data_IF_483083773398
#
_entry.id   IF_483083773398
#
_cell.length_a   1.000
_cell.length_b   1.000
_cell.length_c   1.000
_cell.angle_alpha   90.00
_cell.angle_beta   90.00
_cell.angle_gamma   90.00
#
_symmetry.space_group_name_H-M   'P 1'
#
loop_
_entity.id
_entity.type
_entity.pdbx_description
1 polymer ?
#
# COMPACT_ATOMS: atom_id res chain seq x y z
N UNK A 1 7.40 12.08 26.33
CA UNK A 1 7.48 11.28 27.29
C UNK A 1 7.27 9.65 26.53
N UNK A 2 6.15 10.02 25.54
CA UNK A 2 5.36 8.81 25.39
C UNK A 2 6.62 8.00 23.90
N UNK A 3 7.02 8.84 23.75
CA UNK A 3 8.26 8.59 22.49
C UNK A 3 9.29 7.48 23.33
N UNK A 4 9.58 7.71 24.59
CA UNK A 4 10.57 6.73 24.48
C UNK A 4 10.45 5.21 25.34
N UNK A 5 9.04 4.98 25.42
CA UNK A 5 8.43 3.74 25.40
C UNK A 5 8.84 2.86 24.04
N UNK A 6 8.66 3.73 22.65
CA UNK A 6 8.74 2.94 21.69
C UNK A 6 10.41 2.20 21.45
N UNK A 7 11.13 2.45 21.88
CA UNK A 7 12.64 2.34 22.04
C UNK A 7 12.99 1.40 23.00
N UNK A 8 12.52 1.59 24.45
CA UNK A 8 13.21 1.27 25.26
C UNK A 8 11.83 0.88 26.61
N UNK A 9 11.29 -0.03 27.53
CA UNK A 9 10.47 0.05 28.43
C UNK A 9 11.44 -0.16 29.66
N UNK A 10 11.23 0.51 30.61
CA UNK A 10 11.77 0.26 32.01
C UNK A 10 11.38 -0.71 32.67
N UNK A 11 12.13 -1.67 32.88
CA UNK A 11 12.04 -3.08 33.97
C UNK A 11 10.98 -1.95 35.15
N UNK A 12 11.43 -1.20 36.13
CA UNK A 12 10.63 -0.44 37.31
C UNK A 12 9.29 0.07 36.64
N UNK A 13 8.03 -0.50 36.52
CA UNK A 13 7.12 -0.11 36.22
C UNK A 13 6.77 1.51 37.01
N UNK A 14 7.26 2.17 37.97
CA UNK A 14 7.93 4.20 38.35
C UNK A 14 8.16 4.42 37.62
N UNK A 15 9.25 3.91 36.39
CA UNK A 15 10.35 4.66 35.71
C UNK A 15 9.81 5.13 34.04
N UNK A 16 8.19 4.38 33.78
CA UNK A 16 7.78 4.19 33.05
C UNK A 16 6.73 5.60 32.53
N UNK A 17 6.79 6.24 33.38
CA UNK A 17 5.94 7.38 33.29
C UNK A 17 4.53 7.42 32.85
N UNK A 18 3.94 6.15 32.74
CA UNK A 18 2.97 6.17 32.31
C UNK A 18 1.62 6.25 33.19
N UNK A 19 0.79 6.54 32.53
CA UNK A 19 -0.50 6.77 33.61
C UNK A 19 -1.05 5.05 34.05
N UNK A 20 -0.90 3.90 33.24
CA UNK A 20 -1.06 2.79 32.99
C UNK A 20 0.31 1.97 32.55
N UNK A 21 0.71 1.79 34.29
CA UNK A 21 2.49 0.78 33.30
C UNK A 21 1.73 -0.18 32.47
N UNK A 22 2.72 -0.85 32.00
CA UNK A 22 2.60 -2.01 30.60
C UNK A 22 3.24 -2.98 31.06
N UNK A 23 3.61 -4.02 30.87
CA UNK A 23 4.18 -5.49 30.98
C UNK A 23 4.87 -5.59 29.42
N UNK A 24 5.87 -6.58 29.92
CA UNK A 24 7.28 -6.84 28.70
C UNK A 24 6.21 -7.47 27.87
N UNK A 25 5.21 -8.05 28.14
CA UNK A 25 4.09 -9.17 27.31
C UNK A 25 3.81 -7.98 26.09
N UNK A 26 2.77 -6.69 27.02
CA UNK A 26 2.06 -6.09 25.97
C UNK A 26 2.52 -5.18 25.28
N UNK A 27 4.47 -4.46 25.54
CA UNK A 27 5.08 -3.74 25.03
C UNK A 27 5.42 -4.29 24.07
N UNK A 28 6.31 -6.07 24.09
CA UNK A 28 6.14 -6.57 22.86
C UNK A 28 5.17 -7.11 21.75
N UNK A 29 3.94 -6.66 22.27
CA UNK A 29 2.77 -6.42 21.12
C UNK A 29 2.28 -4.98 20.57
N UNK A 30 2.75 -4.17 20.84
CA UNK A 30 3.10 -2.50 20.35
C UNK A 30 3.29 -2.79 19.09
N UNK A 31 2.59 -2.00 18.52
CA UNK A 31 3.42 -1.85 16.70
C UNK A 31 5.02 -0.74 16.95
N UNK A 32 5.57 -0.58 16.59
CA UNK A 32 7.18 -0.23 16.50
C UNK A 32 7.20 0.57 16.01
N UNK A 33 6.76 2.16 16.99
CA UNK A 33 6.49 3.65 16.29
C UNK A 33 7.84 4.47 15.88
N UNK A 34 8.28 4.58 15.46
CA UNK A 34 9.41 6.08 15.34
C UNK A 34 9.46 6.93 15.14
N UNK A 35 10.21 7.67 15.10
CA UNK A 35 10.38 9.34 15.54
C UNK A 35 9.28 10.46 14.48
N UNK A 36 9.71 9.98 12.81
CA UNK A 36 8.76 10.26 11.60
C UNK A 36 7.27 9.96 11.96
N UNK A 37 6.66 8.94 12.34
CA UNK A 37 5.58 8.52 12.31
C UNK A 37 5.34 9.83 13.16
N UNK A 38 5.29 10.78 13.93
CA UNK A 38 4.81 11.80 15.09
C UNK A 38 5.12 13.01 14.37
N UNK A 39 6.53 12.93 13.82
CA UNK A 39 6.57 14.13 13.01
C UNK A 39 5.96 14.70 11.46
N UNK A 40 5.54 13.36 11.28
CA UNK A 40 4.72 13.37 9.58
C UNK A 40 3.28 13.71 10.17
N UNK A 41 2.95 13.15 11.79
CA UNK A 41 1.27 13.31 11.53
C UNK A 41 0.44 12.18 11.31
N UNK A 42 1.27 11.25 11.41
CA UNK A 42 0.26 9.64 11.09
C UNK A 42 -0.05 9.04 12.44
N UNK A 43 -1.74 8.58 11.97
CA UNK A 43 -2.71 8.27 13.24
C UNK A 43 -2.75 6.23 12.74
N UNK A 44 -2.67 5.69 13.68
CA UNK A 44 -3.32 4.10 13.04
C UNK A 44 -4.70 4.16 12.93
N UNK A 45 -5.84 3.56 12.33
CA UNK A 45 -6.94 3.72 11.82
C UNK A 45 -7.22 1.82 12.18
N UNK A 46 -6.49 1.11 11.45
CA UNK A 46 -6.45 -0.59 12.01
C UNK A 46 -5.43 -0.76 12.28
N UNK A 47 -5.67 -2.41 12.93
CA UNK A 47 -4.11 -3.10 13.08
C UNK A 47 -3.19 -2.33 14.89
N UNK A 48 -4.75 -2.03 15.88
CA UNK A 48 -3.77 -1.60 16.88
C UNK A 48 -2.50 -2.03 17.35
N UNK A 49 -2.58 -3.24 17.46
CA UNK A 49 -1.48 -4.31 17.85
C UNK A 49 -0.54 -4.76 16.93
N UNK A 50 0.84 -4.80 17.18
CA UNK A 50 2.07 -4.53 16.14
C UNK A 50 2.17 -6.35 16.42
N UNK A 51 1.78 -7.21 16.23
CA UNK A 51 1.29 -7.93 15.69
C UNK A 51 0.43 -8.54 14.79
N UNK A 52 -0.10 -8.84 13.79
CA UNK A 52 -1.08 -9.07 12.65
C UNK A 52 -1.34 -10.95 11.98
N UNK A 53 -1.99 -11.64 12.57
CA UNK A 53 -2.39 -13.02 12.07
C UNK A 53 -2.87 -12.60 11.01
N UNK A 54 -2.75 -13.76 9.63
CA UNK A 54 -3.05 -13.45 8.28
C UNK A 54 -3.15 -14.37 7.86
N UNK A 55 -4.26 -15.05 6.52
CA UNK A 55 -3.68 -16.03 5.55
C UNK A 55 -2.90 -15.69 5.11
N UNK A 56 -2.79 -14.60 4.15
CA UNK A 56 -2.04 -14.36 2.74
C UNK A 56 -1.79 -12.95 2.31
N UNK A 57 -3.00 -12.13 2.61
CA UNK A 57 -2.76 -10.50 2.73
C UNK A 57 -3.24 -9.58 3.72
N UNK A 58 -3.09 -8.87 3.83
CA UNK A 58 -3.54 -7.13 4.92
C UNK A 58 -3.74 -6.12 4.27
N UNK A 59 -4.72 -5.35 4.77
CA UNK A 59 -4.55 -4.12 4.86
C UNK A 59 -4.11 -3.34 5.96
N UNK A 60 -3.23 -2.60 5.88
CA UNK A 60 -3.32 -1.58 7.45
C UNK A 60 -3.71 -0.23 6.73
N UNK A 61 -4.72 0.34 7.45
CA UNK A 61 -4.88 1.53 7.11
C UNK A 61 -4.33 2.93 8.32
N UNK A 62 -4.04 3.99 7.96
CA UNK A 62 -2.97 4.80 8.35
C UNK A 62 -4.29 6.13 7.58
N UNK A 63 -4.70 7.13 9.35
CA UNK A 63 -4.77 8.44 8.32
C UNK A 63 -3.66 9.40 8.43
N UNK A 64 -3.32 10.44 7.64
CA UNK A 64 -2.30 11.23 7.48
C UNK A 64 -2.54 12.59 6.72
N UNK A 65 -2.11 13.98 7.20
CA UNK A 65 -2.25 14.98 6.49
C UNK A 65 -1.93 15.08 5.19
N UNK A 66 -2.58 15.90 4.40
CA UNK A 66 -2.06 15.91 3.10
C UNK A 66 -0.75 16.05 2.02
N UNK A 67 0.35 16.95 3.43
CA UNK A 67 1.51 17.24 3.26
C UNK A 67 2.35 15.43 3.36
N UNK A 68 1.63 14.82 4.08
CA UNK A 68 2.53 13.12 3.99
C UNK A 68 2.37 12.11 3.02
N UNK A 69 3.20 11.68 2.63
CA UNK A 69 3.60 10.57 1.43
C UNK A 69 4.15 9.82 2.26
N UNK A 70 4.10 8.64 2.03
CA UNK A 70 4.58 6.83 2.40
C UNK A 70 4.85 6.15 1.68
N UNK A 71 5.62 5.42 1.66
CA UNK A 71 6.34 3.84 1.18
C UNK A 71 6.23 3.33 2.28
N UNK A 72 6.00 1.83 1.94
CA UNK A 72 6.06 0.57 2.23
C UNK A 72 6.95 -0.53 1.54
N UNK A 73 7.82 -1.06 2.53
CA UNK A 73 8.46 -2.59 1.79
C UNK A 73 7.76 -3.95 3.06
N UNK A 74 8.28 -4.67 2.49
CA UNK A 74 7.76 -6.28 3.33
C UNK A 74 8.70 -7.11 3.07
N UNK A 75 9.39 -7.24 4.47
CA UNK A 75 10.87 -7.69 4.97
C UNK A 75 10.30 -9.13 5.54
N UNK A 76 11.33 -9.96 4.72
CA UNK A 76 11.15 -11.10 5.62
C UNK A 76 12.84 -11.92 6.00
N UNK A 77 13.16 -12.45 7.10
CA UNK A 77 14.70 -12.36 7.60
C UNK A 77 15.80 -11.12 7.41
N UNK A 78 15.12 -9.75 7.40
CA UNK A 78 15.61 -8.76 7.66
C UNK A 78 15.71 -8.23 6.02
N UNK A 79 15.38 -9.09 4.93
CA UNK A 79 15.70 -9.02 3.45
C UNK A 79 14.41 -8.32 2.71
N UNK A 80 14.79 -7.16 2.43
CA UNK A 80 13.41 -6.49 1.74
C UNK A 80 13.28 -7.58 0.23
N UNK A 81 11.95 -7.71 0.25
CA UNK A 81 11.17 -8.25 -0.73
C UNK A 81 10.79 -7.72 -2.27
N UNK A 82 10.66 -7.93 -3.03
CA UNK A 82 9.97 -7.30 -4.38
C UNK A 82 9.27 -6.37 -4.18
N UNK A 83 9.08 -5.28 -4.47
CA UNK A 83 8.09 -4.06 -4.65
C UNK A 83 6.52 -4.70 -4.73
N UNK A 84 6.11 -5.41 -5.37
CA UNK A 84 5.32 -5.88 -5.93
C UNK A 84 4.33 -6.24 -4.96
N UNK A 85 4.75 -7.03 -3.67
CA UNK A 85 4.58 -7.18 -2.40
C UNK A 85 3.48 -6.61 -1.59
N UNK A 86 3.78 -5.06 -1.82
CA UNK A 86 3.24 -3.77 -1.20
C UNK A 86 2.64 -2.95 -2.25
N UNK A 87 1.15 -2.56 -1.69
CA UNK A 87 0.36 -1.71 -3.07
C UNK A 87 -0.12 -0.28 -2.31
N UNK A 88 0.56 0.88 -2.25
CA UNK A 88 -0.05 1.93 -1.48
C UNK A 88 -0.91 2.57 -1.99
N UNK A 89 -2.18 3.16 -1.58
CA UNK A 89 -3.15 3.84 -2.17
C UNK A 89 -3.80 4.88 -1.19
N UNK A 90 -3.86 6.05 -1.47
CA UNK A 90 -4.87 6.71 -0.47
C UNK A 90 -6.17 7.21 -0.99
N UNK A 91 -7.09 7.59 -0.05
CA UNK A 91 -8.82 7.93 -0.50
C UNK A 91 -8.78 8.49 1.25
N UNK A 92 -9.56 9.76 1.10
CA UNK A 92 -10.05 10.30 1.92
C UNK A 92 -9.45 10.51 3.15
N UNK A 93 -8.45 11.17 2.96
CA UNK A 93 -7.52 11.53 4.30
C UNK A 93 -6.25 10.17 4.54
N UNK A 94 -6.74 9.01 4.04
CA UNK A 94 -6.28 8.03 4.91
C UNK A 94 -5.43 7.12 3.72
N UNK A 95 -4.44 6.41 3.99
CA UNK A 95 -3.50 5.66 3.20
C UNK A 95 -4.17 4.05 3.37
N UNK A 96 -4.13 3.08 2.47
CA UNK A 96 -4.61 1.64 2.89
C UNK A 96 -3.43 1.17 2.05
N UNK A 97 -2.55 0.41 3.24
CA UNK A 97 -1.10 -0.35 2.79
C UNK A 97 -1.46 -1.46 2.48
N UNK A 98 -1.48 -1.89 1.43
CA UNK A 98 -2.03 -3.50 1.03
C UNK A 98 -0.11 -4.49 1.13
N UNK A 99 -0.45 -5.01 1.92
CA UNK A 99 0.62 -6.25 1.96
C UNK A 99 0.48 -7.98 1.53
N UNK A 100 0.65 -8.24 0.35
CA UNK A 100 0.80 -10.11 0.07
C UNK A 100 2.16 -10.45 0.47
N UNK A 101 2.14 -12.27 1.20
CA UNK A 101 3.16 -12.70 1.51
C UNK A 101 3.42 -13.28 0.36
N UNK A 102 3.86 -13.99 -0.09
CA UNK A 102 4.18 -15.08 -1.16
C UNK A 102 4.37 -16.49 -0.42
N UNK A 103 4.66 -16.79 0.55
CA UNK A 103 4.66 -18.15 1.60
C UNK A 103 4.42 -17.96 2.82
N UNK A 104 3.53 -18.97 3.24
CA UNK A 104 3.76 -18.70 5.17
C UNK A 104 5.10 -18.51 5.55
N UNK A 105 4.65 -17.67 6.93
CA UNK A 105 6.00 -17.58 7.77
C UNK A 105 6.28 -16.16 8.34
N UNK A 106 6.86 -15.75 9.25
CA UNK A 106 6.74 -14.46 10.06
C UNK A 106 7.58 -13.44 8.79
N UNK A 107 6.92 -12.05 8.58
CA UNK A 107 7.29 -10.80 7.99
C UNK A 107 7.04 -9.75 8.60
N UNK A 108 7.90 -8.68 7.97
CA UNK A 108 7.84 -7.49 8.91
C UNK A 108 7.10 -6.30 7.85
N UNK A 109 5.67 -6.05 7.84
CA UNK A 109 5.60 -4.97 6.95
C UNK A 109 6.31 -3.37 7.47
N UNK A 110 6.84 -3.17 7.22
CA UNK A 110 8.06 -2.01 7.30
C UNK A 110 7.55 -0.62 6.70
N UNK A 111 6.81 0.91 6.80
CA UNK A 111 6.38 1.86 6.14
C UNK A 111 6.96 3.01 7.05
N UNK A 112 7.49 3.54 6.11
CA UNK A 112 8.58 5.04 5.77
C UNK A 112 7.37 6.10 5.61
N UNK A 113 8.03 7.52 6.00
CA UNK A 113 7.53 8.34 5.57
C UNK A 113 8.43 9.62 5.63
N UNK A 114 7.57 10.63 4.68
CA UNK A 114 8.45 12.11 4.67
C UNK A 114 7.13 12.94 3.96
N UNK A 115 7.20 13.89 4.71
CA UNK A 115 6.37 15.30 3.77
C UNK A 115 6.72 15.77 2.61
N UNK A 116 5.64 16.34 2.18
CA UNK A 116 5.80 15.89 0.24
C UNK A 116 7.18 17.16 -0.09
N UNK A 117 7.06 17.87 -0.05
CA UNK A 117 7.69 18.73 0.24
C UNK A 117 9.28 19.53 0.62
N UNK A 118 9.03 18.25 1.62
CA UNK A 118 10.60 17.91 2.08
C UNK A 118 11.93 17.37 1.36
N UNK A 119 13.19 17.91 1.19
CA UNK A 119 13.88 17.44 0.68
C UNK A 119 14.81 16.29 1.49
N UNK A 120 15.15 14.97 0.74
CA UNK A 120 15.78 13.83 1.60
C UNK A 120 14.58 12.91 1.12
N UNK A 121 15.82 11.38 1.55
CA UNK A 121 14.76 10.34 2.14
C UNK A 121 14.05 9.92 2.43
N UNK A 122 12.88 8.89 2.55
CA UNK A 122 11.38 8.32 3.81
C UNK A 122 12.38 8.26 4.72
N UNK A 123 11.93 8.31 5.82
CA UNK A 123 12.27 8.18 7.25
C UNK A 123 11.34 7.29 7.82
N UNK A 124 11.99 5.65 8.49
CA UNK A 124 11.19 4.70 8.98
C UNK A 124 9.95 4.86 10.13
N UNK A 125 8.93 4.94 10.06
CA UNK A 125 7.76 5.94 10.76
C UNK A 125 7.28 4.44 11.61
N UNK A 126 7.13 3.53 11.06
CA UNK A 126 6.64 2.06 12.07
C UNK A 126 6.62 0.84 11.52
N UNK A 127 6.87 -0.37 12.37
CA UNK A 127 6.73 -1.51 11.62
C UNK A 127 5.59 -2.13 12.16
N UNK A 128 4.78 -3.19 11.40
CA UNK A 128 4.03 -3.94 12.33
C UNK A 128 4.37 -5.78 11.81
N UNK A 129 4.42 -6.38 12.34
CA UNK A 129 5.26 -7.73 12.56
C UNK A 129 4.26 -9.07 11.74
N UNK A 130 4.18 -9.32 11.02
CA UNK A 130 2.97 -10.57 9.84
C UNK A 130 3.15 -11.99 10.19
N UNK A 131 2.44 -12.79 10.86
CA UNK A 131 2.31 -13.99 10.82
C UNK A 131 1.01 -14.04 9.58
N UNK A 132 1.92 -14.80 8.54
CA UNK A 132 1.03 -15.64 7.31
C UNK A 132 1.04 -17.31 7.51
N UNK A 133 -0.02 -17.49 7.43
CA UNK A 133 -0.60 -18.33 7.38
C UNK A 133 -0.35 -19.21 5.87
N UNK A 134 -0.46 -19.05 5.27
CA UNK A 134 -0.60 -19.29 3.57
C UNK A 134 0.35 -18.12 2.92
N UNK A 135 0.73 -18.84 1.30
CA UNK A 135 1.44 -18.14 0.37
C UNK A 135 0.10 -17.15 -0.38
N UNK A 136 0.19 -15.79 -0.80
CA UNK A 136 -1.38 -14.85 -2.02
C UNK A 136 -0.20 -15.06 -3.59
N UNK A 137 0.68 -15.54 -3.22
CA UNK A 137 1.13 -15.51 -4.88
C UNK A 137 1.28 -14.33 -5.64
N UNK A 138 0.78 -13.62 -6.88
CA UNK A 138 1.67 -12.94 -7.62
C UNK A 138 1.87 -11.18 -7.39
N UNK A 139 1.59 -11.30 -6.26
CA UNK A 139 1.83 -9.58 -6.13
C UNK A 139 1.11 -8.61 -6.36
N UNK A 140 1.20 -7.66 -6.56
CA UNK A 140 0.18 -6.50 -6.83
C UNK A 140 0.92 -5.89 -8.15
N UNK A 141 0.29 -5.41 -9.12
CA UNK A 141 0.12 -4.39 -10.62
C UNK A 141 1.27 -3.61 -9.78
N UNK A 142 2.57 -3.41 -10.46
CA UNK A 142 3.21 -2.20 -10.92
C UNK A 142 2.61 -0.39 -11.40
N UNK A 143 2.29 -0.02 -10.00
CA UNK A 143 1.71 1.31 -10.25
C UNK A 143 2.67 2.42 -10.82
N UNK A 144 2.66 3.64 -11.59
CA UNK A 144 3.46 4.12 -11.82
C UNK A 144 3.32 5.72 -10.87
N UNK A 145 4.17 6.90 -11.29
CA UNK A 145 3.76 8.02 -9.80
C UNK A 145 2.66 8.80 -10.50
N UNK A 146 2.15 9.16 -11.67
CA UNK A 146 1.22 9.50 -12.57
C UNK A 146 0.14 8.80 -11.76
N UNK A 147 -0.15 7.66 -11.45
CA UNK A 147 -1.54 7.07 -10.56
C UNK A 147 -1.61 8.09 -9.23
N UNK A 148 -0.49 7.40 -8.61
CA UNK A 148 -0.46 8.19 -7.05
C UNK A 148 -0.71 9.49 -6.86
N UNK A 149 -0.18 10.51 -7.99
CA UNK A 149 -0.22 11.78 -8.27
C UNK A 149 -0.88 12.23 -8.21
N UNK A 150 -2.27 11.49 -9.01
CA UNK A 150 -3.79 12.04 -9.44
C UNK A 150 -4.78 11.58 -8.62
N UNK A 151 -4.63 10.98 -7.68
CA UNK A 151 -5.21 10.52 -6.69
C UNK A 151 -5.71 9.45 -6.86
N UNK A 152 -5.17 8.28 -7.97
CA UNK A 152 -5.48 6.92 -7.82
C UNK A 152 -5.72 5.82 -7.34
N UNK A 153 -7.01 5.55 -7.52
CA UNK A 153 -7.66 4.06 -6.54
C UNK A 153 -7.80 2.90 -7.11
N UNK A 154 -7.40 2.07 -7.36
CA UNK A 154 -7.36 0.67 -8.04
C UNK A 154 -8.31 0.17 -7.02
N UNK A 155 -9.67 -0.66 -7.19
CA UNK A 155 -10.88 -1.70 -6.88
C UNK A 155 -10.27 -2.77 -7.20
N UNK A 156 -10.14 -3.44 -8.27
CA UNK A 156 -9.73 -4.26 -8.95
C UNK A 156 -9.44 -4.16 -10.33
N UNK A 157 -8.36 -5.09 -10.88
CA UNK A 157 -7.99 -6.38 -10.26
C UNK A 157 -6.70 -5.97 -9.16
N UNK A 158 -6.80 -6.81 -8.59
CA UNK A 158 -5.56 -5.81 -7.10
C UNK A 158 -4.00 -6.86 -7.28
N UNK A 159 -4.47 -7.85 -8.51
CA UNK A 159 -3.32 -9.10 -8.61
C UNK A 159 -2.66 -9.13 -9.65
N UNK A 160 -1.15 -8.73 -9.75
CA UNK A 160 -0.65 -8.18 -10.69
C UNK A 160 -0.41 -9.14 -11.81
N UNK A 161 -1.09 -10.90 -12.03
CA UNK A 161 -1.03 -11.63 -12.26
C UNK A 161 -2.17 -11.94 -12.91
N UNK A 162 -2.32 -12.19 -14.10
CA UNK A 162 -4.10 -11.95 -15.03
C UNK A 162 -4.20 -13.30 -15.72
N UNK A 163 -4.74 -14.80 -15.46
CA UNK A 163 -5.28 -15.38 -16.20
C UNK A 163 -5.40 -15.06 -17.84
N UNK A 164 -4.75 -15.58 -18.16
CA UNK A 164 -5.12 -15.11 -20.24
C UNK A 164 -6.10 -16.07 -20.40
N UNK A 165 -7.37 -16.38 -21.38
CA UNK A 165 -8.73 -16.10 -21.78
C UNK A 165 -9.40 -15.83 -20.43
N UNK A 166 -9.33 -15.40 -19.22
CA UNK A 166 -10.82 -15.12 -18.50
C UNK A 166 -10.97 -13.43 -18.68
N UNK A 167 -11.80 -12.85 -18.20
CA UNK A 167 -12.75 -12.58 -18.33
C UNK A 167 -11.90 -11.56 -16.80
N UNK A 168 -11.52 -10.25 -16.60
CA UNK A 168 -11.21 -9.86 -15.53
C UNK A 168 -12.52 -8.47 -15.61
N UNK A 169 -12.55 -7.72 -14.09
CA UNK A 169 -13.11 -6.87 -13.54
C UNK A 169 -12.30 -5.56 -13.73
N UNK A 170 -12.00 -4.81 -14.01
CA UNK A 170 -11.15 -3.56 -13.88
C UNK A 170 -12.24 -2.19 -13.75
N UNK A 171 -12.21 -1.78 -12.50
CA UNK A 171 -12.79 -0.48 -11.32
C UNK A 171 -11.60 0.23 -11.13
N UNK A 172 -11.31 1.04 -11.57
CA UNK A 172 -10.21 2.14 -11.12
C UNK A 172 -10.61 3.21 -10.76
N UNK A 173 -10.71 4.30 -9.83
CA UNK A 173 -10.70 5.34 -9.79
C UNK A 173 -9.66 6.22 -10.47
N UNK A 174 -9.63 6.75 -11.68
CA UNK A 174 -8.81 8.48 -11.89
C UNK A 174 -9.66 9.66 -11.55
N UNK A 175 -9.31 10.54 -10.58
CA UNK A 175 -9.58 11.70 -10.25
C UNK A 175 -9.11 12.63 -11.65
N UNK A 176 -10.34 13.70 -12.04
CA UNK A 176 -9.66 14.26 -13.45
C UNK A 176 -9.49 14.00 -14.67
N UNK A 177 -9.15 12.34 -14.43
CA UNK A 177 -9.35 11.74 -16.36
C UNK A 177 -10.62 12.20 -16.75
N UNK A 178 -9.91 12.41 -18.32
CA UNK A 178 -10.88 11.98 -19.28
C UNK A 178 -11.55 10.27 -19.90
N UNK A 179 -10.37 9.97 -20.50
CA UNK A 179 -10.45 8.62 -20.30
C UNK A 179 -9.47 7.60 -19.96
N UNK A 180 -9.71 6.45 -19.24
CA UNK A 180 -8.95 5.16 -19.32
C UNK A 180 -9.19 4.00 -19.88
N UNK A 181 -7.83 3.40 -20.34
CA UNK A 181 -7.60 2.36 -21.39
C UNK A 181 -7.26 1.49 -21.04
N UNK A 182 -7.31 0.29 -21.32
CA UNK A 182 -6.66 -1.23 -21.14
C UNK A 182 -5.84 -1.44 -22.04
N UNK A 183 -5.07 -1.50 -22.31
CA UNK A 183 -3.73 -1.59 -23.53
C UNK A 183 -3.11 -2.98 -23.41
N UNK A 184 -3.69 -4.23 -23.99
CA UNK A 184 -2.63 -5.39 -24.88
C UNK A 184 -2.20 -5.42 -26.07
N UNK A 185 -0.87 -5.00 -26.80
CA UNK A 185 -0.61 -5.12 -27.80
C UNK A 185 -0.68 -3.56 -28.69
N UNK A 186 -1.55 -4.01 -29.55
CA UNK A 186 -2.28 -2.81 -30.35
C UNK A 186 -3.71 -2.51 -30.01
N UNK A 187 -4.45 -3.34 -29.06
CA UNK A 187 -5.73 -3.15 -28.84
C UNK A 187 -6.12 -2.83 -27.61
N UNK A 188 -6.72 -1.06 -27.80
CA UNK A 188 -6.98 -0.63 -26.87
C UNK A 188 -8.63 -1.06 -26.54
N UNK A 189 -8.82 -1.12 -25.05
CA UNK A 189 -9.89 -1.42 -24.74
C UNK A 189 -10.20 0.13 -23.40
N UNK A 190 -11.24 0.67 -24.02
CA UNK A 190 -11.61 1.57 -22.84
C UNK A 190 -12.84 1.60 -22.15
N UNK A 191 -12.72 1.76 -20.77
CA UNK A 191 -13.62 1.43 -19.38
C UNK A 191 -14.47 2.56 -19.71
N UNK A 192 -15.72 2.24 -19.28
CA UNK A 192 -16.95 3.32 -18.77
C UNK A 192 -16.88 4.11 -17.68
N UNK A 193 -16.63 5.41 -18.34
CA UNK A 193 -16.64 6.54 -17.33
C UNK A 193 -17.96 7.08 -16.19
N UNK A 194 -17.81 6.32 -15.09
CA UNK A 194 -18.79 7.04 -14.30
C UNK A 194 -18.76 7.66 -12.85
N UNK A 195 -18.93 8.66 -13.00
CA UNK A 195 -18.04 10.00 -12.53
C UNK A 195 -16.59 10.13 -12.82
N UNK A 196 -15.53 9.73 -11.17
CA UNK A 196 -14.17 9.49 -11.52
C UNK A 196 -14.01 7.90 -11.50
N UNK A 197 -14.82 7.48 -11.58
CA UNK A 197 -14.69 6.02 -11.15
C UNK A 197 -14.54 5.37 -12.75
N UNK A 198 -13.86 4.38 -13.18
CA UNK A 198 -13.54 3.77 -15.06
C UNK A 198 -14.03 2.55 -14.36
N UNK A 199 -14.93 1.74 -15.55
CA UNK A 199 -15.08 0.37 -14.86
C UNK A 199 -15.63 -0.49 -16.51
N UNK A 200 -14.57 -1.49 -16.63
CA UNK A 200 -14.94 -2.47 -17.78
C UNK A 200 -14.70 -3.93 -17.51
N UNK A 201 -15.25 -4.86 -18.11
CA UNK A 201 -14.89 -6.40 -18.10
C UNK A 201 -14.10 -6.49 -19.31
N UNK A 202 -12.92 -7.02 -19.07
CA UNK A 202 -11.83 -7.32 -20.43
C UNK A 202 -11.25 -8.46 -20.04
N UNK A 203 -11.68 -9.14 -21.49
CA UNK A 203 -10.99 -10.15 -21.65
C UNK A 203 -9.04 -10.35 -21.29
N UNK A 204 -8.43 -11.35 -21.08
CA UNK A 204 -6.66 -11.20 -21.15
C UNK A 204 -6.55 -11.76 -22.15
N UNK A 205 -5.81 -11.53 -23.37
CA UNK A 205 -5.77 -11.79 -24.50
C UNK A 205 -3.64 -12.04 -24.28
N UNK A 206 -3.01 -11.23 -24.04
CA UNK A 206 -1.96 -10.93 -24.00
C UNK A 206 -1.13 -10.88 -22.78
N UNK A 207 0.35 -11.11 -22.76
CA UNK A 207 0.94 -11.00 -21.75
C UNK A 207 1.20 -9.92 -20.70
N UNK A 208 1.27 -8.74 -21.72
CA UNK A 208 1.91 -7.18 -20.96
C UNK A 208 0.38 -6.88 -21.32
N UNK A 209 -0.19 -6.16 -20.24
CA UNK A 209 -1.39 -5.44 -20.19
C UNK A 209 -1.02 -3.82 -19.56
N UNK A 210 -1.35 -3.02 -19.80
CA UNK A 210 -1.22 -2.39 -19.22
C UNK A 210 -2.35 -0.63 -19.52
N UNK A 211 -2.64 -0.39 -18.81
CA UNK A 211 -3.46 0.99 -17.97
C UNK A 211 -2.90 2.57 -17.95
N UNK A 212 -3.75 3.26 -18.94
CA UNK A 212 -3.89 4.37 -19.41
C UNK A 212 -4.25 5.55 -19.36
N UNK A 213 -4.68 7.02 -18.36
CA UNK A 213 -5.31 7.61 -18.69
C UNK A 213 -5.07 8.98 -19.56
N UNK A 214 -5.86 9.36 -20.12
CA UNK A 214 -6.13 10.45 -20.91
C UNK A 214 -6.55 11.79 -20.14
N UNK A 215 -6.30 13.30 -19.26
CA UNK A 215 -5.82 13.94 -19.18
C UNK A 215 -6.40 15.59 -19.91
N UNK A 216 -7.25 16.00 -19.57
CA UNK A 216 -7.62 17.48 -20.04
C UNK A 216 -6.33 18.25 -20.56
N UNK A 217 -6.54 18.58 -21.71
CA UNK A 217 -5.57 19.23 -22.28
C UNK A 217 -4.10 18.51 -22.78
N UNK A 218 -4.07 17.10 -22.19
CA UNK A 218 -3.08 16.19 -22.38
C UNK A 218 -3.27 15.72 -24.27
N UNK A 219 -2.53 15.22 -24.80
CA UNK A 219 -2.20 15.04 -25.91
C UNK A 219 -2.15 13.54 -25.74
N UNK A 220 -1.33 13.18 -25.29
CA UNK A 220 -0.91 11.70 -24.82
C UNK A 220 -1.58 10.80 -23.41
N UNK A 221 -1.42 9.60 -23.67
CA UNK A 221 -2.26 9.09 -22.16
C UNK A 221 -1.24 8.97 -21.71
N UNK A 222 -1.03 8.77 -20.45
CA UNK A 222 0.15 8.49 -19.33
C UNK A 222 -0.54 7.33 -18.74
N UNK A 223 0.71 6.67 -18.19
CA UNK A 223 0.87 4.81 -17.69
C UNK A 223 0.56 5.24 -16.67
N UNK A 224 -0.65 4.19 -16.08
CA UNK A 224 -0.91 4.29 -14.49
C UNK A 224 -0.52 2.73 -14.04
N UNK A 225 -0.45 1.63 -14.83
CA UNK A 225 -0.84 0.45 -13.86
C UNK A 225 -0.20 -0.81 -15.35
N UNK A 226 0.63 -1.38 -14.45
CA UNK A 226 1.10 -2.92 -15.57
C UNK A 226 0.97 -4.17 -14.89
N UNK A 227 0.44 -5.00 -15.60
CA UNK A 227 0.01 -6.48 -15.24
C UNK A 227 0.60 -7.28 -15.66
N UNK A 228 0.73 -8.42 -15.54
CA UNK A 228 1.14 -9.56 -16.95
C UNK A 228 0.18 -10.56 -16.95
N UNK A 229 -0.04 -11.15 -17.68
CA UNK A 229 -1.18 -12.36 -18.60
C UNK A 229 0.07 -13.87 -17.95
N UNK A 230 -0.38 -14.24 -17.55
CA UNK A 230 -0.30 -15.80 -17.49
C UNK A 230 -0.71 -17.05 -18.17
#
# INVERSE_FOLDING_TARGET
PEVFIYDHLPSDTRWQLLKKPVTSEDYAGFVRLRPAFFQTGLEIKSHRKGIIEIDDQVIVTLRAPDRAVLMAELLRDEDKLDESYTFIQRQNGSYNIHAITPRAGPYVLRVFSKNRHEEGSYAWALDYRIKAAKGGGGGFPKAFGTFSENGGYLHSPMHAKLKRGSTQVFKIQVPGAEKVAVIMGDNWHHLKKEGDMFIGNIEIQDKHIRVFAKFPGQEQYDGLLVYTGS
#
